data_IF_929196873670
#
_entry.id   IF_929196873670
#
_cell.length_a   1.000
_cell.length_b   1.000
_cell.length_c   1.000
_cell.angle_alpha   90.00
_cell.angle_beta   90.00
_cell.angle_gamma   90.00
#
_symmetry.space_group_name_H-M   'P 1'
#
loop_
_entity.id
_entity.type
_entity.pdbx_description
1 polymer ?
#
# COMPACT_ATOMS: atom_id res chain seq x y z
N UNK A 1 -79.13 -22.42 9.78
CA UNK A 1 -78.21 -22.11 8.71
C UNK A 1 -77.04 -22.10 9.32
N UNK A 2 -76.45 -23.02 9.56
CA UNK A 2 -74.55 -22.65 10.56
C UNK A 2 -74.25 -22.37 9.35
N UNK A 3 -72.64 -21.56 9.48
CA UNK A 3 -71.73 -21.11 8.83
C UNK A 3 -70.85 -21.53 9.42
N UNK A 4 -70.08 -22.41 9.24
CA UNK A 4 -69.11 -23.22 9.68
C UNK A 4 -67.62 -22.30 9.11
N UNK A 5 -66.74 -21.26 10.02
CA UNK A 5 -65.87 -20.72 9.74
C UNK A 5 -64.30 -22.16 9.89
N UNK A 6 -64.04 -22.09 9.01
CA UNK A 6 -62.39 -22.85 9.23
C UNK A 6 -61.24 -21.76 9.29
N UNK A 7 -60.50 -22.12 9.95
CA UNK A 7 -59.26 -20.99 10.32
C UNK A 7 -58.33 -21.47 9.62
N UNK A 8 -57.39 -20.77 8.57
CA UNK A 8 -56.66 -21.05 8.24
C UNK A 8 -55.44 -21.03 8.73
N UNK A 9 -54.27 -21.98 8.99
CA UNK A 9 -53.07 -22.08 9.67
C UNK A 9 -52.15 -21.60 8.91
N UNK A 10 -51.84 -20.62 8.98
CA UNK A 10 -51.01 -19.88 8.62
C UNK A 10 -49.07 -20.46 9.12
N UNK A 11 -48.65 -20.84 8.20
CA UNK A 11 -47.44 -22.01 8.77
C UNK A 11 -46.20 -20.67 8.36
N UNK A 12 -45.81 -19.97 9.25
CA UNK A 12 -44.27 -19.33 9.06
C UNK A 12 -43.10 -20.06 9.06
N UNK A 13 -42.74 -20.14 8.01
CA UNK A 13 -41.83 -20.90 7.39
C UNK A 13 -40.12 -19.85 8.31
N UNK A 14 -39.88 -19.79 9.59
CA UNK A 14 -38.64 -19.24 10.04
C UNK A 14 -37.37 -20.00 9.17
N UNK A 15 -36.86 -19.52 8.17
CA UNK A 15 -35.59 -19.54 7.38
C UNK A 15 -34.61 -18.84 8.51
N UNK A 16 -33.75 -20.03 8.97
CA UNK A 16 -32.51 -19.79 9.72
C UNK A 16 -31.36 -19.29 8.94
N UNK A 17 -31.14 -17.89 8.77
CA UNK A 17 -30.10 -17.68 7.83
C UNK A 17 -28.83 -18.07 9.19
N UNK A 18 -28.03 -18.83 8.53
CA UNK A 18 -26.91 -19.12 9.02
C UNK A 18 -25.64 -18.08 8.31
N UNK A 19 -25.45 -16.86 9.74
CA UNK A 19 -24.31 -16.21 9.18
C UNK A 19 -23.07 -17.10 9.37
N UNK A 20 -22.14 -17.25 8.10
CA UNK A 20 -21.10 -17.91 7.93
C UNK A 20 -19.60 -17.42 9.28
N UNK A 21 -19.36 -17.50 9.96
CA UNK A 21 -18.45 -17.11 11.08
C UNK A 21 -17.20 -17.09 10.48
N UNK A 22 -16.58 -16.05 10.57
CA UNK A 22 -15.47 -15.96 9.46
C UNK A 22 -14.43 -16.86 10.32
N UNK A 23 -13.62 -17.23 9.80
CA UNK A 23 -12.75 -18.39 10.30
C UNK A 23 -11.51 -17.66 11.15
N UNK A 24 -11.04 -18.27 12.05
CA UNK A 24 -9.92 -17.34 12.73
C UNK A 24 -8.55 -17.33 12.13
N UNK A 25 -8.55 -15.38 11.57
CA UNK A 25 -7.17 -15.57 10.93
C UNK A 25 -5.73 -15.75 11.73
N UNK A 26 -5.01 -16.67 11.45
CA UNK A 26 -3.90 -16.87 12.15
C UNK A 26 -2.95 -15.73 11.94
N UNK A 27 -2.04 -15.87 13.17
CA UNK A 27 -1.42 -14.39 13.46
C UNK A 27 -0.36 -14.80 12.16
N UNK A 28 -0.31 -13.97 11.19
CA UNK A 28 0.50 -13.74 10.03
C UNK A 28 2.03 -13.34 10.80
N UNK A 29 2.70 -14.23 10.95
CA UNK A 29 4.06 -13.73 11.50
C UNK A 29 4.46 -12.59 10.73
N UNK A 30 5.13 -11.19 10.80
CA UNK A 30 5.92 -10.03 9.89
C UNK A 30 6.73 -11.15 9.27
N UNK A 31 6.51 -10.81 7.96
CA UNK A 31 7.70 -11.29 6.75
C UNK A 31 8.86 -10.22 7.34
N UNK A 32 10.30 -10.70 7.77
CA UNK A 32 11.44 -9.94 7.70
C UNK A 32 11.38 -9.61 6.12
N UNK A 33 11.32 -8.60 5.53
CA UNK A 33 11.65 -8.83 4.18
C UNK A 33 13.12 -8.11 4.14
N UNK A 34 13.65 -9.22 4.15
CA UNK A 34 15.62 -8.75 3.85
C UNK A 34 15.74 -7.37 2.64
N UNK A 35 15.94 -6.48 2.90
CA UNK A 35 16.41 -5.30 1.79
C UNK A 35 17.00 -6.13 0.45
N UNK A 36 16.22 -6.41 0.14
CA UNK A 36 17.10 -7.14 -1.61
C UNK A 36 17.83 -5.77 -2.31
N UNK A 37 19.21 -6.06 -2.95
CA UNK A 37 19.66 -5.16 -3.09
C UNK A 37 19.02 -4.43 -4.95
N UNK A 38 18.82 -3.39 -4.52
CA UNK A 38 17.85 -2.62 -5.62
C UNK A 38 16.57 -1.70 -4.85
N UNK A 39 16.46 -2.55 -3.53
CA UNK A 39 15.12 -2.10 -3.35
C UNK A 39 15.22 -1.11 -2.30
N UNK A 40 14.28 0.47 -2.30
CA UNK A 40 14.82 1.56 -1.74
C UNK A 40 13.67 1.01 -0.27
N UNK A 41 13.01 0.37 -0.43
CA UNK A 41 12.34 0.04 1.10
C UNK A 41 12.84 -0.05 2.70
N UNK A 42 12.50 1.17 3.48
CA UNK A 42 12.90 1.39 4.46
C UNK A 42 14.33 2.20 4.51
N UNK A 43 14.59 2.37 3.69
CA UNK A 43 15.50 3.62 3.35
C UNK A 43 15.03 5.00 4.00
N UNK A 44 16.12 5.80 4.64
CA UNK A 44 15.66 7.14 5.15
C UNK A 44 15.83 8.36 3.48
N UNK A 45 15.18 9.36 3.63
CA UNK A 45 15.92 10.46 3.26
C UNK A 45 17.46 10.71 2.85
N UNK A 46 18.21 10.46 3.98
CA UNK A 46 19.81 10.85 3.77
C UNK A 46 20.13 9.83 3.39
N UNK A 47 19.35 8.34 3.65
CA UNK A 47 19.93 7.21 2.83
C UNK A 47 20.10 7.48 0.83
N UNK A 48 18.60 8.16 0.37
CA UNK A 48 18.25 7.68 -0.16
C UNK A 48 19.13 9.27 -0.85
N UNK A 49 19.42 10.50 -0.58
CA UNK A 49 20.62 11.57 -1.05
C UNK A 49 21.56 11.01 -1.07
N UNK A 50 22.32 10.24 -0.20
CA UNK A 50 23.40 9.88 -0.28
C UNK A 50 23.71 8.81 -1.81
N UNK A 51 22.56 7.94 -2.34
CA UNK A 51 22.58 7.14 -3.24
C UNK A 51 22.19 7.83 -4.66
N UNK A 52 21.34 8.65 -4.40
CA UNK A 52 21.06 9.35 -5.89
C UNK A 52 21.27 10.46 -6.10
N UNK A 53 21.60 11.33 -4.95
CA UNK A 53 21.24 13.09 -4.75
C UNK A 53 20.64 13.50 -4.43
N UNK A 54 20.54 14.95 -4.78
CA UNK A 54 19.33 15.46 -4.30
C UNK A 54 18.25 15.27 -5.25
N UNK A 55 16.53 15.31 -4.14
CA UNK A 55 15.77 15.43 -5.15
C UNK A 55 15.47 15.94 -5.58
N UNK A 56 14.51 16.09 -7.12
CA UNK A 56 14.12 17.15 -8.15
C UNK A 56 13.22 17.82 -7.20
N UNK A 57 12.41 16.87 -6.74
CA UNK A 57 10.99 17.36 -6.25
C UNK A 57 10.62 17.10 -4.39
N UNK A 58 10.51 17.73 -3.99
CA UNK A 58 10.35 17.17 -2.19
C UNK A 58 9.07 17.79 -1.79
N UNK A 59 8.07 17.03 -1.10
CA UNK A 59 6.75 17.45 -0.80
C UNK A 59 6.40 16.67 0.42
N UNK A 60 5.57 17.46 1.02
CA UNK A 60 5.11 16.68 2.48
C UNK A 60 3.45 16.80 2.49
N UNK A 61 3.31 15.83 2.47
CA UNK A 61 1.33 15.22 2.66
C UNK A 61 1.59 14.77 3.76
N UNK A 62 0.34 15.38 5.31
CA UNK A 62 0.28 14.76 6.31
C UNK A 62 1.36 14.64 6.86
N UNK A 63 1.65 13.23 7.22
CA UNK A 63 2.77 12.51 7.87
C UNK A 63 3.90 12.19 6.98
N UNK A 64 3.44 12.42 5.50
CA UNK A 64 4.00 11.87 4.65
C UNK A 64 5.41 12.58 3.96
N UNK A 65 6.28 12.14 3.42
CA UNK A 65 7.23 12.81 2.50
C UNK A 65 7.51 11.84 1.18
N UNK A 66 6.98 12.99 -0.08
CA UNK A 66 7.61 12.31 -1.36
C UNK A 66 8.54 13.00 -1.76
N UNK A 67 9.58 12.36 -2.32
CA UNK A 67 10.71 12.60 -2.95
C UNK A 67 10.69 11.69 -4.44
N UNK A 68 11.15 12.88 -5.09
CA UNK A 68 11.27 12.69 -6.31
C UNK A 68 12.33 12.93 -6.89
N UNK A 69 13.12 11.67 -7.96
CA UNK A 69 14.15 11.28 -8.69
C UNK A 69 13.80 11.12 -9.85
N UNK A 70 14.97 11.91 -10.78
CA UNK A 70 14.57 11.75 -12.41
C UNK A 70 16.12 11.12 -13.33
N UNK A 71 15.89 10.04 -14.02
CA UNK A 71 16.69 10.33 -14.98
C UNK A 71 15.96 11.21 -16.16
N UNK A 72 16.79 10.12 -17.41
CA UNK A 72 16.05 11.16 -18.69
C UNK A 72 15.02 10.09 -19.30
N UNK A 73 15.03 8.90 -18.85
CA UNK A 73 14.01 7.73 -19.30
C UNK A 73 12.90 7.70 -18.75
N UNK A 74 13.33 8.37 -17.15
CA UNK A 74 11.91 7.96 -16.06
C UNK A 74 11.58 9.01 -15.01
N UNK A 75 10.89 8.21 -14.18
CA UNK A 75 10.59 9.37 -13.07
C UNK A 75 10.65 8.48 -11.56
N UNK A 76 11.28 8.34 -10.45
CA UNK A 76 11.15 7.95 -9.53
C UNK A 76 10.39 8.53 -8.07
N UNK A 77 9.15 8.04 -7.43
CA UNK A 77 8.95 8.90 -6.52
C UNK A 77 8.87 7.87 -5.45
N UNK A 78 9.55 8.36 -4.19
CA UNK A 78 9.72 7.57 -2.94
C UNK A 78 8.77 8.14 -2.21
N UNK A 79 8.08 7.48 -1.16
CA UNK A 79 7.05 7.71 -0.61
C UNK A 79 7.39 7.09 1.21
N UNK A 80 7.60 8.19 1.87
CA UNK A 80 8.49 8.04 3.33
C UNK A 80 7.44 8.15 4.28
N UNK A 81 7.39 7.24 5.63
CA UNK A 81 6.10 7.70 6.34
C UNK A 81 6.72 7.35 7.95
N UNK A 82 6.39 7.82 9.11
CA UNK A 82 6.55 7.45 10.35
C UNK A 82 6.43 5.92 10.74
N UNK A 83 6.71 5.52 11.33
CA UNK A 83 6.31 4.50 12.20
C UNK A 83 4.85 4.42 12.38
N UNK A 84 4.09 3.07 12.75
CA UNK A 84 2.31 3.19 13.11
C UNK A 84 3.18 4.11 14.92
N UNK A 85 2.20 5.14 14.56
CA UNK A 85 1.70 5.89 15.75
C UNK A 85 2.80 7.38 15.78
N UNK A 86 3.32 7.67 14.70
CA UNK A 86 3.50 8.74 13.95
C UNK A 86 5.13 8.92 15.04
N UNK A 87 5.49 8.15 15.61
CA UNK A 87 7.33 8.73 16.35
C UNK A 87 8.01 7.75 15.42
N UNK A 88 9.26 8.09 15.29
CA UNK A 88 10.59 7.17 14.89
C UNK A 88 11.14 7.78 13.56
N UNK A 89 12.20 7.39 13.12
CA UNK A 89 12.80 7.60 11.93
C UNK A 89 11.68 7.15 10.98
N UNK A 90 11.62 8.55 10.43
CA UNK A 90 10.97 8.46 8.80
C UNK A 90 11.49 7.19 7.65
N UNK A 91 10.98 6.72 6.88
CA UNK A 91 11.42 5.59 5.98
C UNK A 91 10.84 5.41 4.64
N UNK A 92 11.01 5.03 3.52
CA UNK A 92 10.63 4.29 2.34
C UNK A 92 9.53 3.39 2.84
N UNK A 93 8.62 3.44 2.93
CA UNK A 93 7.30 3.11 2.73
C UNK A 93 6.40 1.99 1.03
N UNK A 94 7.02 3.42 0.05
CA UNK A 94 6.52 3.15 -1.03
C UNK A 94 7.17 3.44 -2.13
N UNK A 95 7.34 2.84 -3.11
CA UNK A 95 8.26 3.21 -4.15
C UNK A 95 7.99 2.78 -5.80
N UNK A 96 7.52 3.89 -6.33
CA UNK A 96 6.25 4.01 -7.83
C UNK A 96 7.80 4.75 -8.75
N UNK A 97 7.49 4.22 -10.09
CA UNK A 97 8.12 4.42 -11.30
C UNK A 97 7.70 4.11 -12.39
N UNK A 98 7.50 5.42 -12.92
CA UNK A 98 7.35 6.20 -14.80
C UNK A 98 8.19 6.83 -15.39
N UNK A 99 7.47 6.39 -16.60
CA UNK A 99 8.20 7.11 -17.95
C UNK A 99 8.02 8.67 -17.70
N UNK A 100 8.02 9.50 -18.40
CA UNK A 100 8.24 11.19 -18.45
C UNK A 100 6.85 11.28 -18.93
N UNK A 101 6.15 10.60 -19.74
CA UNK A 101 4.73 10.74 -20.06
C UNK A 101 3.94 9.97 -19.22
N UNK A 102 3.76 9.22 -18.46
CA UNK A 102 3.62 9.26 -17.19
C UNK A 102 2.96 7.17 -17.26
N UNK A 103 3.45 6.89 -18.15
CA UNK A 103 3.05 5.55 -17.89
C UNK A 103 3.88 4.71 -16.98
N UNK A 104 3.45 3.33 -16.56
CA UNK A 104 4.18 2.79 -15.60
C UNK A 104 5.18 2.15 -16.27
N UNK A 105 6.60 1.76 -15.69
CA UNK A 105 7.76 1.07 -15.90
C UNK A 105 8.22 0.54 -14.86
N UNK A 106 9.21 -0.17 -14.98
CA UNK A 106 10.48 -1.01 -14.41
C UNK A 106 11.34 0.15 -13.37
N UNK A 107 10.39 -0.46 -12.31
CA UNK A 107 11.46 0.29 -10.95
C UNK A 107 12.77 -0.08 -10.70
N UNK A 108 13.59 -1.09 -10.95
CA UNK A 108 14.54 -1.59 -11.17
C UNK A 108 15.67 -0.99 -12.08
N UNK A 109 15.34 -0.74 -13.44
CA UNK A 109 16.00 -0.61 -14.68
C UNK A 109 15.86 1.50 -14.02
N UNK A 110 14.21 2.03 -13.96
CA UNK A 110 14.76 3.44 -13.54
C UNK A 110 15.62 3.70 -12.03
N UNK A 111 15.92 2.94 -11.56
CA UNK A 111 16.94 2.97 -10.04
C UNK A 111 18.07 3.28 -10.94
N UNK A 112 18.94 1.69 -11.53
CA UNK A 112 19.60 2.17 -12.62
C UNK A 112 19.97 3.39 -13.13
N UNK A 113 18.92 3.55 -14.09
CA UNK A 113 19.10 5.07 -14.79
C UNK A 113 19.07 5.98 -13.94
N UNK A 114 19.15 6.27 -12.91
CA UNK A 114 18.87 7.34 -12.07
C UNK A 114 20.43 7.29 -10.86
N UNK A 115 20.74 6.22 -10.82
CA UNK A 115 22.56 6.16 -10.34
C UNK A 115 23.57 6.20 -11.52
N UNK A 116 22.91 6.20 -12.96
CA UNK A 116 24.55 6.45 -13.59
C UNK A 116 24.00 7.52 -14.37
N UNK A 117 23.42 8.74 -13.87
CA UNK A 117 23.37 10.00 -14.46
C UNK A 117 24.53 11.24 -13.61
#
# INVERSE_FOLDING_TARGET
MRRLIAPAAVLFLAACATTPTPAPVAPVKPVEVKPQRGDLIGLTANELGARFGQPRIQVREGDGTKLQFAAKSCILDAYLYPPSGGKGVVRVTHVDARTRDGRDTDRARCITAIEER
#
